data_IF_273976810920
#
_entry.id   IF_273976810920
#
_cell.length_a   1.000
_cell.length_b   1.000
_cell.length_c   1.000
_cell.angle_alpha   90.00
_cell.angle_beta   90.00
_cell.angle_gamma   90.00
#
_symmetry.space_group_name_H-M   'P 1'
#
loop_
_entity.id
_entity.type
_entity.pdbx_description
1 polymer ?
#
# COMPACT_ATOMS: atom_id res chain seq x y z
N UNK A 1 -66.28 -17.45 -10.07
CA UNK A 1 -65.63 -18.13 -9.82
C UNK A 1 -64.12 -17.86 -10.45
N UNK A 2 -63.19 -18.27 -10.00
CA UNK A 2 -61.44 -17.27 -9.97
C UNK A 2 -61.23 -16.01 -10.14
N UNK A 3 -60.61 -15.25 -9.27
CA UNK A 3 -59.70 -14.67 -9.11
C UNK A 3 -58.76 -15.23 -7.82
N UNK A 4 -57.77 -16.05 -8.53
CA UNK A 4 -56.86 -16.81 -7.17
C UNK A 4 -55.44 -16.89 -8.28
N UNK A 5 -55.19 -16.12 -8.91
CA UNK A 5 -53.63 -16.40 -9.64
C UNK A 5 -52.73 -14.87 -9.83
N UNK A 6 -53.62 -13.83 -9.49
CA UNK A 6 -52.77 -12.25 -9.36
C UNK A 6 -51.69 -12.34 -8.20
N UNK A 7 -51.96 -12.67 -7.02
CA UNK A 7 -51.08 -12.67 -5.62
C UNK A 7 -50.31 -13.11 -5.54
N UNK A 8 -49.85 -14.58 -5.94
CA UNK A 8 -48.86 -15.04 -6.07
C UNK A 8 -47.89 -14.62 -7.16
N UNK A 9 -47.98 -13.97 -8.09
CA UNK A 9 -46.68 -14.08 -8.77
C UNK A 9 -46.26 -12.40 -8.22
N UNK A 10 -47.12 -11.51 -7.51
CA UNK A 10 -46.16 -10.33 -6.82
C UNK A 10 -45.63 -11.15 -5.42
N UNK A 11 -46.16 -11.76 -5.21
CA UNK A 11 -45.11 -12.28 -3.62
C UNK A 11 -44.03 -12.89 -4.15
N UNK A 12 -43.71 -13.30 -5.23
CA UNK A 12 -42.32 -14.33 -6.00
C UNK A 12 -41.54 -12.96 -6.30
N UNK A 13 -41.78 -11.82 -6.92
CA UNK A 13 -41.53 -10.78 -7.82
C UNK A 13 -40.87 -10.06 -6.25
N UNK A 14 -41.66 -9.87 -5.28
CA UNK A 14 -41.02 -8.96 -3.88
C UNK A 14 -39.70 -9.76 -3.03
N UNK A 15 -40.19 -11.06 -3.27
CA UNK A 15 -39.00 -12.15 -2.82
C UNK A 15 -37.82 -12.34 -3.59
N UNK A 16 -37.52 -12.26 -4.24
CA UNK A 16 -36.54 -12.27 -5.46
C UNK A 16 -35.83 -10.78 -5.51
N UNK A 17 -36.39 -9.44 -5.20
CA UNK A 17 -36.19 -8.29 -5.09
C UNK A 17 -35.70 -8.01 -3.74
N UNK A 18 -35.80 -8.32 -2.61
CA UNK A 18 -35.51 -8.82 -1.45
C UNK A 18 -33.99 -9.56 -1.72
N UNK A 19 -34.03 -10.53 -2.14
CA UNK A 19 -32.77 -11.65 -2.27
C UNK A 19 -31.60 -10.68 -2.93
N UNK A 20 -32.12 -9.83 -4.09
CA UNK A 20 -31.00 -9.43 -4.82
C UNK A 20 -30.31 -8.34 -4.21
N UNK A 21 -31.53 -7.19 -3.23
CA UNK A 21 -30.54 -6.24 -2.26
C UNK A 21 -29.88 -6.75 -0.90
N UNK A 22 -30.29 -8.06 -0.70
CA UNK A 22 -30.12 -8.57 0.25
C UNK A 22 -27.93 -9.32 -0.01
N UNK A 23 -27.97 -9.64 -1.51
CA UNK A 23 -26.94 -10.29 -2.06
C UNK A 23 -25.77 -8.78 -2.27
N UNK A 24 -26.34 -7.79 -2.45
CA UNK A 24 -25.28 -6.27 -2.96
C UNK A 24 -25.18 -5.85 -1.72
N UNK A 25 -25.49 -6.27 0.20
CA UNK A 25 -24.70 -5.63 1.34
C UNK A 25 -24.04 -6.92 1.70
N UNK A 26 -23.21 -7.76 0.59
CA UNK A 26 -22.38 -8.97 1.53
C UNK A 26 -20.99 -7.99 1.02
N UNK A 27 -20.63 -7.03 0.53
CA UNK A 27 -19.52 -6.68 -0.63
C UNK A 27 -18.37 -6.06 -0.54
N UNK A 28 -18.35 -5.24 1.19
CA UNK A 28 -17.18 -4.49 1.99
C UNK A 28 -17.00 -5.23 3.21
N UNK A 29 -15.74 -6.34 2.44
CA UNK A 29 -14.72 -6.67 3.63
C UNK A 29 -13.17 -5.82 3.30
N UNK A 30 -13.46 -5.09 4.22
CA UNK A 30 -12.45 -4.08 4.37
C UNK A 30 -11.57 -4.77 5.01
N UNK A 31 -10.27 -5.71 3.97
CA UNK A 31 -9.31 -6.36 4.49
C UNK A 31 -8.25 -5.40 5.61
N UNK A 32 -8.68 -5.80 7.10
CA UNK A 32 -7.78 -4.88 8.12
C UNK A 32 -6.56 -5.97 7.70
N UNK A 33 -5.45 -5.19 7.42
CA UNK A 33 -4.15 -6.59 7.16
C UNK A 33 -3.40 -5.47 8.84
N UNK A 34 -2.98 -6.63 9.36
CA UNK A 34 -1.79 -6.29 10.36
C UNK A 34 -0.80 -6.09 9.72
N UNK A 35 0.12 -4.80 9.86
CA UNK A 35 1.46 -5.20 10.23
C UNK A 35 2.65 -5.48 11.54
N UNK A 36 3.36 -6.02 11.59
CA UNK A 36 3.74 -6.41 13.02
C UNK A 36 4.02 -5.51 13.63
N UNK A 37 3.59 -5.64 15.09
CA UNK A 37 3.97 -4.48 15.89
C UNK A 37 5.28 -3.92 15.97
N UNK A 38 5.46 -2.55 15.98
CA UNK A 38 6.51 -1.87 15.85
C UNK A 38 7.53 -2.10 17.42
N UNK A 39 6.84 -2.56 18.24
CA UNK A 39 7.86 -2.76 19.51
C UNK A 39 8.39 -3.65 19.70
N UNK A 40 8.95 -4.68 18.59
CA UNK A 40 10.15 -5.71 19.20
C UNK A 40 10.92 -5.93 17.84
N UNK A 41 12.65 -5.42 18.58
CA UNK A 41 13.72 -5.80 17.07
C UNK A 41 13.49 -5.69 15.70
N UNK A 42 12.79 -4.56 15.83
CA UNK A 42 13.14 -3.56 14.68
C UNK A 42 14.28 -3.13 14.19
N UNK A 43 15.42 -3.73 13.23
CA UNK A 43 16.20 -3.15 12.55
C UNK A 43 16.17 -1.78 11.50
N UNK A 44 17.07 -0.82 12.27
CA UNK A 44 16.71 0.71 11.64
C UNK A 44 18.07 1.03 10.46
N UNK A 45 18.12 1.61 9.82
CA UNK A 45 19.02 2.33 8.90
C UNK A 45 18.30 3.83 8.84
N UNK A 46 19.05 4.57 8.76
CA UNK A 46 19.22 6.12 8.51
C UNK A 46 20.41 6.90 7.75
N UNK A 47 19.46 7.57 6.59
CA UNK A 47 20.02 8.12 5.85
C UNK A 47 19.75 9.14 4.80
N UNK A 48 20.09 9.12 3.81
CA UNK A 48 19.46 10.34 2.05
C UNK A 48 18.75 9.57 1.51
N UNK A 49 17.84 10.06 1.21
CA UNK A 49 17.63 9.62 -0.44
C UNK A 49 17.49 10.64 -1.82
N UNK A 50 18.10 10.25 -2.50
CA UNK A 50 17.66 11.02 -4.01
C UNK A 50 16.59 10.15 -4.31
N UNK A 51 15.61 10.79 -4.56
CA UNK A 51 14.48 10.43 -5.51
C UNK A 51 14.47 11.29 -6.76
N UNK A 52 14.17 10.58 -8.37
CA UNK A 52 14.43 11.05 -8.92
C UNK A 52 12.83 10.60 -9.76
N UNK A 53 12.21 11.28 -10.13
CA UNK A 53 10.70 10.83 -10.76
C UNK A 53 10.93 11.70 -12.12
N UNK A 54 9.73 11.72 -13.01
CA UNK A 54 9.54 11.58 -14.39
C UNK A 54 10.35 13.63 -14.36
N UNK A 55 9.55 14.31 -13.53
CA UNK A 55 8.70 15.87 -13.34
C UNK A 55 9.56 16.26 -11.70
N UNK A 56 10.09 15.59 -11.22
CA UNK A 56 10.82 16.01 -9.95
C UNK A 56 12.21 15.11 -8.84
N UNK A 57 12.90 15.93 -8.81
CA UNK A 57 13.79 15.53 -8.00
C UNK A 57 14.17 15.87 -6.38
N UNK A 58 14.13 15.26 -6.10
CA UNK A 58 14.21 15.73 -3.86
C UNK A 58 15.31 14.74 -3.76
N UNK A 59 15.23 15.61 -2.41
CA UNK A 59 16.19 14.81 -1.47
C UNK A 59 16.28 15.46 -0.11
N UNK A 60 16.22 14.09 0.39
CA UNK A 60 15.77 14.07 1.78
C UNK A 60 16.18 13.11 2.93
N UNK A 61 16.11 13.09 3.97
CA UNK A 61 16.40 12.14 4.70
C UNK A 61 15.05 10.93 4.71
N UNK A 62 15.83 9.66 4.72
CA UNK A 62 15.19 8.57 4.91
C UNK A 62 15.35 7.59 6.38
N UNK A 63 14.29 7.43 6.76
CA UNK A 63 14.50 6.16 7.72
C UNK A 63 14.07 4.91 7.39
N UNK A 64 14.59 3.40 6.74
CA UNK A 64 13.74 2.54 6.65
C UNK A 64 13.89 1.45 7.60
N UNK A 65 12.85 0.54 8.04
CA UNK A 65 12.93 -0.26 9.21
C UNK A 65 12.66 -1.45 8.95
N UNK A 66 12.98 -2.54 9.01
CA UNK A 66 13.03 -4.16 9.08
C UNK A 66 12.10 -4.93 10.25
N UNK A 67 11.06 -5.55 10.18
CA UNK A 67 11.24 -6.31 11.24
C UNK A 67 11.78 -7.41 11.03
N UNK A 68 11.92 -8.96 11.75
CA UNK A 68 12.50 -10.09 11.76
C UNK A 68 11.30 -10.69 10.63
N UNK A 69 9.95 -10.83 10.31
CA UNK A 69 9.21 -11.07 9.84
C UNK A 69 9.37 -10.60 8.11
N UNK A 70 10.03 -9.52 8.09
CA UNK A 70 10.45 -8.79 6.81
C UNK A 70 9.42 -8.04 6.31
N UNK A 71 8.44 -7.87 7.50
CA UNK A 71 8.16 -6.06 7.29
C UNK A 71 8.40 -5.36 7.13
N UNK A 72 8.52 -4.46 6.57
CA UNK A 72 9.47 -2.98 6.05
C UNK A 72 8.76 -2.11 6.17
N UNK A 73 9.02 -0.53 6.96
CA UNK A 73 8.75 0.32 7.09
C UNK A 73 9.66 1.62 6.69
N UNK A 74 9.29 2.65 5.96
CA UNK A 74 10.15 3.80 5.02
C UNK A 74 9.37 4.75 5.12
N UNK A 75 9.92 5.47 5.67
CA UNK A 75 9.72 7.23 5.68
C UNK A 75 10.66 8.06 5.55
N UNK A 76 10.65 9.20 3.74
CA UNK A 76 11.09 10.06 3.18
C UNK A 76 10.31 11.14 3.37
N UNK A 77 11.37 11.88 4.33
CA UNK A 77 11.22 13.25 4.57
C UNK A 77 11.49 14.30 4.04
N UNK A 78 11.32 15.58 4.14
CA UNK A 78 12.01 16.97 3.11
C UNK A 78 12.14 18.18 4.34
N UNK A 79 13.27 17.82 5.05
CA UNK A 79 13.96 18.99 6.42
C UNK A 79 12.90 18.76 7.38
N UNK A 80 13.04 19.11 8.46
CA UNK A 80 12.01 18.74 9.95
C UNK A 80 10.37 19.12 9.94
N UNK A 81 10.10 18.05 9.94
CA UNK A 81 8.67 17.64 10.03
C UNK A 81 7.77 17.34 8.80
N UNK A 82 8.36 17.36 7.24
CA UNK A 82 7.25 17.31 6.16
C UNK A 82 7.51 16.23 5.33
N UNK A 83 6.44 14.95 6.13
CA UNK A 83 6.39 13.66 5.17
C UNK A 83 6.29 14.18 3.81
N UNK A 84 7.11 13.07 2.99
CA UNK A 84 7.22 13.01 1.28
C UNK A 84 6.14 11.83 0.93
N UNK A 85 6.62 10.68 1.75
CA UNK A 85 6.04 9.50 1.78
C UNK A 85 6.60 7.99 3.19
N UNK A 86 5.12 7.68 3.44
CA UNK A 86 5.51 6.57 4.52
C UNK A 86 4.95 5.55 3.69
N UNK A 87 5.77 4.48 3.58
CA UNK A 87 5.52 2.86 3.38
C UNK A 87 5.36 2.05 4.65
N UNK A 88 4.64 1.60 4.32
CA UNK A 88 4.02 -0.32 4.84
C UNK A 88 4.48 -0.90 4.22
N UNK A 89 5.06 -2.15 4.07
CA UNK A 89 5.17 -2.56 3.39
C UNK A 89 5.90 -4.34 4.09
N UNK A 90 4.73 -5.65 3.58
CA UNK A 90 5.34 -6.88 3.47
C UNK A 90 5.40 -7.28 2.32
N UNK A 91 5.35 -8.82 2.55
CA UNK A 91 5.80 -9.47 0.57
C UNK A 91 4.20 -9.12 -0.33
N UNK A 92 2.85 -9.39 0.65
CA UNK A 92 1.94 -9.25 -0.58
C UNK A 92 1.04 -8.07 -0.24
N UNK A 93 1.24 -7.23 1.14
CA UNK A 93 0.54 -6.53 1.00
C UNK A 93 1.28 -5.25 1.38
N UNK A 94 0.60 -3.56 0.75
CA UNK A 94 1.36 -2.78 1.20
C UNK A 94 0.59 -1.48 1.58
N UNK A 95 0.73 -0.39 2.42
CA UNK A 95 0.03 0.90 2.39
C UNK A 95 1.64 1.92 2.75
N UNK A 96 1.07 3.25 1.30
CA UNK A 96 1.85 3.85 1.21
C UNK A 96 0.70 5.27 1.27
N UNK A 97 1.42 6.03 2.14
CA UNK A 97 0.96 7.66 2.56
C UNK A 97 1.78 8.83 2.26
N UNK A 98 0.82 9.73 1.24
CA UNK A 98 1.76 10.96 1.90
C UNK A 98 2.04 11.65 0.21
N UNK A 99 2.53 12.51 0.18
CA UNK A 99 2.05 13.85 -1.44
C UNK A 99 2.64 12.41 -2.55
N UNK A 100 4.12 11.92 -2.44
CA UNK A 100 4.13 11.33 -3.16
C UNK A 100 3.36 10.16 -3.98
N UNK A 101 2.46 9.61 -3.06
CA UNK A 101 1.71 8.65 -3.29
C UNK A 101 0.35 9.29 -3.71
N UNK A 102 0.56 10.48 -3.80
CA UNK A 102 -1.44 11.49 -3.93
C UNK A 102 -2.00 10.83 -3.02
N UNK A 103 -1.44 11.02 -2.25
CA UNK A 103 -2.33 10.34 -0.83
C UNK A 103 -2.23 9.46 -0.33
N UNK A 104 -3.28 8.91 0.30
CA UNK A 104 -3.46 6.80 0.44
C UNK A 104 -3.77 5.98 -0.33
N UNK A 105 -3.08 4.91 -0.79
CA UNK A 105 -3.08 3.70 -1.02
C UNK A 105 -2.74 2.58 -0.13
N UNK A 106 -3.48 1.62 -0.34
CA UNK A 106 -3.54 0.73 0.70
C UNK A 106 -4.09 -0.82 -0.29
N UNK A 107 -3.52 -2.30 -0.15
CA UNK A 107 -4.24 -2.96 -1.25
C UNK A 107 -2.86 -4.14 -1.28
N UNK A 108 -2.90 -5.22 -1.85
CA UNK A 108 -2.32 -6.25 -2.20
C UNK A 108 -1.41 -5.58 -3.21
N UNK A 109 0.22 -6.41 -2.82
CA UNK A 109 1.78 -5.28 -3.70
C UNK A 109 1.02 -5.72 -5.67
N UNK A 110 0.46 -6.81 -5.76
CA UNK A 110 0.28 -7.46 -7.46
C UNK A 110 -0.34 -6.35 -8.08
N UNK A 111 -1.27 -5.68 -7.19
CA UNK A 111 -2.29 -5.06 -7.62
C UNK A 111 -1.94 -3.11 -7.51
N UNK A 112 -0.84 -3.02 -6.94
CA UNK A 112 -0.61 -1.65 -6.94
C UNK A 112 -0.26 -0.64 -8.58
N UNK A 113 -1.29 0.00 -8.20
CA UNK A 113 -0.90 1.10 -9.32
C UNK A 113 0.59 1.47 -10.10
N UNK A 114 0.73 1.70 -11.39
CA UNK A 114 2.36 1.73 -12.02
C UNK A 114 3.00 2.68 -11.14
N UNK A 115 2.11 4.05 -10.64
CA UNK A 115 3.21 4.88 -10.31
C UNK A 115 3.74 4.54 -9.14
N UNK A 116 3.14 3.84 -8.18
CA UNK A 116 3.55 3.14 -6.81
C UNK A 116 4.73 2.19 -6.80
N UNK A 117 5.09 1.46 -7.74
CA UNK A 117 5.61 -0.21 -8.22
C UNK A 117 7.39 0.03 -7.91
N UNK A 118 7.66 1.44 -8.53
CA UNK A 118 8.82 1.30 -8.14
C UNK A 118 9.38 1.84 -6.83
N UNK A 119 8.39 2.20 -5.88
CA UNK A 119 8.70 2.48 -4.26
C UNK A 119 8.72 1.46 -3.30
N UNK A 120 7.31 0.08 -4.31
CA UNK A 120 7.55 -1.17 -3.58
C UNK A 120 8.03 -2.31 -3.90
N UNK A 121 9.15 -2.04 -5.10
CA UNK A 121 10.38 -2.99 -5.61
C UNK A 121 11.47 -2.42 -4.59
N UNK A 122 11.62 -1.18 -3.78
CA UNK A 122 12.90 -0.97 -3.08
C UNK A 122 12.73 -2.20 -1.94
N UNK A 123 11.33 -2.41 -1.21
CA UNK A 123 11.75 -3.64 0.08
C UNK A 123 12.51 -4.84 -0.09
N UNK A 124 12.30 -5.34 -1.75
CA UNK A 124 13.27 -6.68 -1.98
C UNK A 124 14.82 -6.17 -2.32
N UNK A 125 14.97 -5.57 -2.67
CA UNK A 125 16.31 -4.46 -2.67
C UNK A 125 16.91 -4.12 -1.88
N UNK A 126 16.37 -3.64 -0.56
CA UNK A 126 16.74 -2.85 0.39
C UNK A 126 17.09 -3.75 1.28
N UNK A 127 16.31 -5.37 1.61
CA UNK A 127 16.48 -6.74 2.68
C UNK A 127 17.87 -7.42 1.45
N UNK A 128 17.75 -7.03 0.78
CA UNK A 128 18.88 -7.58 -0.61
C UNK A 128 20.10 -7.12 -0.51
N UNK A 129 20.00 -5.54 -0.24
CA UNK A 129 21.43 -5.02 0.19
C UNK A 129 21.64 -5.05 1.50
N UNK A 130 21.40 -5.61 2.37
CA UNK A 130 21.97 -6.15 3.97
C UNK A 130 22.37 -4.17 4.32
N UNK A 131 24.04 -4.56 4.17
CA UNK A 131 24.31 -3.11 5.47
C UNK A 131 25.03 -2.26 4.65
N UNK A 132 25.18 -2.41 2.88
CA UNK A 132 25.74 -1.56 2.12
C UNK A 132 25.63 -0.13 2.30
N UNK A 133 26.28 0.56 2.26
CA UNK A 133 26.31 1.70 2.46
C UNK A 133 25.78 2.90 2.19
N UNK A 134 25.70 2.14 0.17
CA UNK A 134 24.43 2.70 -0.78
C UNK A 134 24.45 1.79 -1.42
N UNK A 135 23.17 2.20 -2.09
CA UNK A 135 22.31 1.29 -2.78
C UNK A 135 21.43 2.43 -4.08
N UNK A 136 21.35 1.59 -4.79
CA UNK A 136 20.49 2.30 -6.41
C UNK A 136 19.92 2.01 -6.91
N UNK A 137 18.66 1.99 -7.32
CA UNK A 137 17.51 1.26 -7.61
C UNK A 137 16.98 2.29 -8.81
N UNK A 138 16.47 1.59 -10.52
CA UNK A 138 15.68 2.87 -11.23
C UNK A 138 14.83 1.60 -11.75
N UNK A 139 13.20 1.75 -11.68
CA UNK A 139 12.49 1.58 -12.28
C UNK A 139 11.52 2.87 -13.10
N UNK A 140 10.28 1.70 -14.04
CA UNK A 140 9.72 2.81 -14.63
C UNK A 140 10.00 4.29 -14.63
N UNK A 141 10.93 4.65 -15.09
CA UNK A 141 11.44 6.17 -15.15
C UNK A 141 12.03 6.92 -14.01
N UNK A 142 12.12 6.24 -12.79
CA UNK A 142 12.15 6.71 -11.65
C UNK A 142 13.60 5.87 -10.99
N UNK A 143 14.36 7.03 -10.21
CA UNK A 143 15.63 6.39 -9.83
C UNK A 143 15.54 6.71 -8.42
N UNK A 144 16.30 5.89 -7.71
CA UNK A 144 16.21 5.72 -5.99
C UNK A 144 17.74 5.43 -5.54
N UNK A 145 18.37 6.94 -5.32
CA UNK A 145 19.72 6.64 -4.33
C UNK A 145 19.61 6.59 -2.87
N UNK A 146 19.93 5.75 -2.44
CA UNK A 146 19.90 5.76 -0.83
C UNK A 146 21.43 5.88 -0.22
N UNK A 147 21.92 6.68 0.40
CA UNK A 147 23.00 6.48 1.30
C UNK A 147 23.07 7.02 2.69
N UNK A 148 23.28 5.51 3.32
CA UNK A 148 23.26 5.40 4.92
C UNK A 148 24.20 5.46 5.72
#
# INVERSE_FOLDING_TARGET
MKQAGVNGAWFCLRLLLIAVIMAGLTSCQTIRHHFSDLTQDWQSRHGQLLYRGKRTTLIGEVLVRFSKAGDMELTFTKGPGIALLHVQQNATFARLRGPLARGTWSGPVAQAPAALRGWLQLRELLLASGQKPSVQHSAGGETFIFRF
#
